data_IF_727006436752
#
_entry.id   IF_727006436752
#
_cell.length_a   1.000
_cell.length_b   1.000
_cell.length_c   1.000
_cell.angle_alpha   90.00
_cell.angle_beta   90.00
_cell.angle_gamma   90.00
#
_symmetry.space_group_name_H-M   'P 1'
#
loop_
_entity.id
_entity.type
_entity.pdbx_description
1 polymer ?
#
# COMPACT_ATOMS: atom_id res chain seq x y z
N UNK A 1 4.56 28.20 3.62
CA UNK A 1 4.62 27.37 2.98
C UNK A 1 2.74 26.69 2.57
N UNK A 2 2.20 25.82 1.81
CA UNK A 2 1.12 25.60 1.51
C UNK A 2 0.86 24.13 2.23
N UNK A 3 -0.46 24.00 2.41
CA UNK A 3 -0.90 22.79 3.44
C UNK A 3 -2.00 21.93 3.22
N UNK A 4 -2.38 20.82 2.66
CA UNK A 4 -3.79 20.24 3.36
C UNK A 4 -4.10 20.31 4.28
N UNK A 5 -5.12 21.00 5.34
CA UNK A 5 -5.66 20.72 6.78
C UNK A 5 -6.70 19.91 6.88
N UNK A 6 -6.64 18.97 7.99
CA UNK A 6 -7.90 18.50 8.72
C UNK A 6 -7.98 19.13 9.48
N UNK A 7 -8.71 19.96 9.70
CA UNK A 7 -9.36 21.12 10.69
C UNK A 7 -10.83 20.33 11.92
N UNK A 8 -11.26 19.83 11.17
CA UNK A 8 -12.17 19.00 11.82
C UNK A 8 -12.52 17.38 11.14
N UNK A 9 -12.70 16.51 11.86
CA UNK A 9 -13.21 15.08 10.97
C UNK A 9 -13.97 15.19 10.43
N UNK A 10 -14.14 14.35 9.23
CA UNK A 10 -15.24 14.29 8.57
C UNK A 10 -14.89 13.93 6.69
N UNK A 11 -15.49 14.14 5.34
CA UNK A 11 -15.46 13.88 4.43
C UNK A 11 -14.21 14.52 3.66
N UNK A 12 -13.50 14.04 2.82
CA UNK A 12 -12.34 14.97 1.71
C UNK A 12 -12.88 16.37 1.76
N UNK A 13 -13.80 16.69 1.47
CA UNK A 13 -14.46 18.21 0.93
C UNK A 13 -14.42 18.85 2.49
N UNK A 14 -14.09 18.52 3.47
CA UNK A 14 -13.83 19.21 4.71
C UNK A 14 -12.56 19.43 4.84
N UNK A 15 -11.60 18.82 4.13
CA UNK A 15 -10.22 19.62 4.37
C UNK A 15 -10.14 21.27 3.39
N UNK A 16 -9.14 21.73 3.80
CA UNK A 16 -8.84 23.12 3.09
C UNK A 16 -7.59 23.12 3.30
N UNK A 17 -7.21 23.94 2.24
CA UNK A 17 -5.55 24.45 1.73
C UNK A 17 -5.41 25.87 2.23
N UNK A 18 -4.26 25.66 3.28
CA UNK A 18 -4.10 27.53 4.00
C UNK A 18 -2.56 27.34 3.95
N UNK A 19 -2.05 28.50 4.43
CA UNK A 19 -0.53 29.01 4.28
C UNK A 19 -0.28 28.76 5.82
N UNK A 20 1.02 27.63 6.00
CA UNK A 20 1.44 27.44 7.49
C UNK A 20 3.20 27.57 7.09
N UNK A 21 3.43 27.72 8.15
CA UNK A 21 4.69 28.04 8.71
C UNK A 21 5.51 26.84 8.49
N UNK A 22 6.53 26.91 7.78
CA UNK A 22 7.78 25.79 7.63
C UNK A 22 7.99 25.08 8.56
N UNK A 23 8.35 23.92 8.70
CA UNK A 23 8.50 23.27 9.81
C UNK A 23 10.12 23.57 10.24
N UNK A 24 10.07 23.19 11.73
CA UNK A 24 11.67 23.14 11.98
C UNK A 24 12.49 22.36 12.15
N UNK A 25 13.89 22.34 11.36
CA UNK A 25 14.50 21.41 11.77
C UNK A 25 15.28 20.80 12.89
N UNK A 26 15.31 19.74 13.64
CA UNK A 26 16.06 19.86 14.98
C UNK A 26 16.43 18.09 14.82
N UNK A 27 17.47 17.99 15.64
CA UNK A 27 18.05 16.41 15.75
C UNK A 27 18.45 15.57 14.29
N UNK A 28 17.71 14.79 14.65
CA UNK A 28 17.52 14.01 13.39
C UNK A 28 16.31 14.09 12.16
N UNK A 29 15.37 14.69 12.68
CA UNK A 29 14.84 15.25 11.86
C UNK A 29 15.35 16.06 10.32
N UNK A 30 14.99 15.61 9.03
CA UNK A 30 15.53 15.68 7.66
C UNK A 30 14.14 16.38 7.11
N UNK A 31 14.22 18.18 6.59
CA UNK A 31 13.14 18.73 5.79
C UNK A 31 13.31 18.03 4.29
N UNK A 32 12.23 18.07 3.76
CA UNK A 32 11.83 17.81 2.49
C UNK A 32 11.12 18.68 1.82
N UNK A 33 11.59 19.26 0.88
CA UNK A 33 9.98 19.55 -0.14
C UNK A 33 9.63 18.40 -1.06
N UNK A 34 8.64 17.94 -0.90
CA UNK A 34 7.55 17.49 -1.59
C UNK A 34 7.12 17.80 -2.58
N UNK A 35 7.33 16.76 -3.91
CA UNK A 35 7.31 16.97 -4.84
C UNK A 35 6.01 15.93 -5.41
N UNK A 36 5.87 15.24 -4.76
CA UNK A 36 5.04 14.09 -4.85
C UNK A 36 4.09 13.33 -3.41
N UNK A 37 2.78 12.94 -3.04
CA UNK A 37 2.35 12.80 -1.89
C UNK A 37 1.39 11.30 -2.88
N UNK A 38 1.82 9.76 -1.98
CA UNK A 38 1.38 8.80 -2.71
C UNK A 38 -0.03 8.58 -1.59
N UNK A 39 -1.26 8.68 -2.13
CA UNK A 39 -2.14 8.72 -1.30
C UNK A 39 -2.59 6.95 -1.46
N UNK A 40 -2.90 6.70 0.10
CA UNK A 40 -3.26 5.13 0.21
C UNK A 40 -4.83 5.49 1.29
N UNK A 41 -5.52 4.53 1.30
CA UNK A 41 -6.70 3.92 2.00
C UNK A 41 -6.86 4.89 3.48
N UNK A 42 -5.71 4.24 4.22
CA UNK A 42 -5.67 4.96 5.90
C UNK A 42 -5.71 6.22 5.38
N UNK A 43 -4.93 7.16 4.57
CA UNK A 43 -5.71 8.93 4.28
C UNK A 43 -6.99 9.29 4.34
N UNK A 44 -8.13 8.27 4.11
CA UNK A 44 -9.54 8.33 4.03
C UNK A 44 -9.63 8.16 5.07
N UNK A 45 -9.04 7.05 5.92
CA UNK A 45 -9.72 7.01 7.32
C UNK A 45 -9.22 7.88 8.46
N UNK A 46 -7.72 8.20 8.30
CA UNK A 46 -7.67 9.13 9.36
C UNK A 46 -8.57 10.26 9.12
N UNK A 47 -8.60 11.11 8.34
CA UNK A 47 -9.23 12.22 8.23
C UNK A 47 -10.73 12.37 8.50
N UNK A 48 -11.37 11.02 8.51
CA UNK A 48 -12.72 10.39 9.48
C UNK A 48 -12.41 9.57 10.88
N UNK A 49 -11.48 10.38 11.44
CA UNK A 49 -11.05 9.42 13.24
C UNK A 49 -11.40 7.92 12.78
N UNK A 50 -10.90 7.27 11.90
CA UNK A 50 -11.78 5.76 11.40
C UNK A 50 -10.02 4.67 11.63
N UNK A 51 -9.23 5.30 11.59
CA UNK A 51 -7.77 4.62 11.65
C UNK A 51 -7.13 4.32 12.99
N UNK A 52 -6.45 3.99 13.27
CA UNK A 52 -5.35 3.90 14.50
C UNK A 52 -4.47 5.04 14.54
N UNK A 53 -3.94 5.42 13.91
CA UNK A 53 -3.37 6.87 14.10
C UNK A 53 -4.36 7.98 14.34
N UNK A 54 -3.82 8.53 15.10
CA UNK A 54 -4.99 9.76 15.65
C UNK A 54 -4.16 11.26 15.91
N UNK A 55 -3.55 11.47 14.75
CA UNK A 55 -3.27 12.71 14.95
C UNK A 55 -3.81 14.10 15.88
N UNK A 56 -3.19 14.85 16.36
CA UNK A 56 -4.03 16.10 17.07
C UNK A 56 -4.14 17.16 15.99
N UNK A 57 -5.83 17.47 15.69
CA UNK A 57 -6.32 18.62 14.99
C UNK A 57 -5.61 19.87 15.13
N UNK A 58 -5.36 20.74 14.52
CA UNK A 58 -5.28 20.76 12.65
C UNK A 58 -3.80 19.66 12.27
N UNK A 59 -4.35 18.77 11.41
CA UNK A 59 -2.99 18.23 11.06
C UNK A 59 -2.85 18.08 9.22
N UNK A 60 -2.06 18.07 8.88
CA UNK A 60 -1.83 17.88 7.24
C UNK A 60 -2.12 16.14 7.35
N UNK A 61 -3.21 15.57 6.28
CA UNK A 61 -3.18 14.15 5.88
C UNK A 61 -1.90 13.62 4.87
N UNK A 62 -1.84 12.37 4.69
CA UNK A 62 -0.99 11.74 3.79
C UNK A 62 0.74 11.02 4.34
N UNK A 63 0.81 9.71 4.28
CA UNK A 63 1.36 9.31 4.88
C UNK A 63 2.62 8.75 3.92
N UNK A 64 2.91 9.06 2.96
CA UNK A 64 3.83 8.75 2.10
C UNK A 64 4.26 10.11 0.67
N UNK A 65 5.31 9.72 0.57
CA UNK A 65 5.94 11.45 -0.09
C UNK A 65 7.07 10.73 -0.88
N UNK A 66 7.50 11.70 -1.74
CA UNK A 66 9.19 11.73 -2.38
C UNK A 66 9.32 13.17 -2.81
N UNK A 67 10.81 13.55 -2.55
CA UNK A 67 10.85 15.09 -2.92
C UNK A 67 12.63 15.19 -2.33
N UNK A 68 12.88 16.39 -2.51
CA UNK A 68 14.24 16.80 -2.30
C UNK A 68 14.55 17.32 -0.79
N UNK A 69 15.40 16.72 -0.52
CA UNK A 69 16.15 17.37 1.15
C UNK A 69 16.72 19.08 0.50
N UNK A 70 15.96 19.53 1.32
CA UNK A 70 16.49 21.19 1.51
C UNK A 70 17.12 21.72 2.56
N UNK A 71 17.04 20.81 3.91
CA UNK A 71 17.37 20.78 5.30
C UNK A 71 17.75 19.82 5.80
N UNK A 72 18.44 19.54 7.23
CA UNK A 72 19.11 18.46 7.83
C UNK A 72 19.66 18.89 9.50
N UNK A 73 18.71 18.40 10.38
CA UNK A 73 19.53 19.11 11.61
C UNK A 73 20.82 18.36 11.97
N UNK A 74 21.33 18.45 12.98
CA UNK A 74 22.28 18.73 13.56
C UNK A 74 23.18 17.25 13.73
N UNK A 75 22.15 16.07 14.21
CA UNK A 75 22.32 14.89 14.36
C UNK A 75 22.30 14.00 13.31
N UNK A 76 21.98 14.67 11.54
CA UNK A 76 21.92 13.91 10.45
C UNK A 76 22.76 13.29 10.04
N UNK A 77 23.47 12.07 9.18
CA UNK A 77 24.34 11.43 8.76
C UNK A 77 24.02 10.62 7.62
N UNK A 78 23.24 10.44 7.47
CA UNK A 78 22.60 10.06 5.82
C UNK A 78 22.35 10.35 5.02
N UNK A 79 22.06 11.90 5.15
CA UNK A 79 21.24 13.18 4.07
C UNK A 79 21.67 14.02 4.25
N UNK A 80 21.43 14.72 2.96
CA UNK A 80 22.40 15.84 2.71
C UNK A 80 21.55 17.17 1.68
N UNK A 81 21.18 18.20 1.49
CA UNK A 81 20.31 18.89 1.06
C UNK A 81 20.80 18.55 -0.58
N UNK A 82 19.82 18.63 -1.69
CA UNK A 82 19.82 18.11 -2.86
C UNK A 82 19.57 16.57 -2.52
N UNK A 83 19.44 16.04 -1.89
CA UNK A 83 19.41 14.09 -2.20
C UNK A 83 17.95 13.92 -2.58
N UNK A 84 17.53 13.27 -3.10
CA UNK A 84 16.47 12.57 -3.41
C UNK A 84 15.70 11.56 -2.97
N UNK A 85 14.69 11.71 -1.82
CA UNK A 85 14.57 10.68 -0.75
C UNK A 85 12.87 10.57 -1.12
N UNK A 86 12.34 9.47 -0.95
CA UNK A 86 11.00 8.64 -0.39
C UNK A 86 10.83 8.64 0.92
N UNK A 87 9.47 8.70 1.06
CA UNK A 87 9.57 8.56 3.00
C UNK A 87 8.05 7.94 3.24
N UNK A 88 7.57 7.23 4.57
CA UNK A 88 6.77 6.95 5.18
C UNK A 88 6.79 7.90 6.20
N UNK A 89 5.28 8.78 6.43
CA UNK A 89 5.92 9.64 7.89
C UNK A 89 4.30 9.91 8.57
N UNK A 90 3.63 8.83 7.93
CA UNK A 90 2.22 8.36 8.72
C UNK A 90 0.86 9.63 8.05
N UNK A 91 1.17 10.64 8.62
CA UNK A 91 0.37 11.83 8.22
C UNK A 91 1.61 12.90 7.75
N UNK A 92 1.19 14.30 7.35
CA UNK A 92 1.75 15.47 6.64
C UNK A 92 2.42 15.34 5.41
N UNK A 93 2.19 14.37 4.66
CA UNK A 93 2.88 14.81 3.25
C UNK A 93 2.21 15.59 1.96
N UNK A 94 0.76 16.00 2.76
CA UNK A 94 0.04 16.98 1.66
C UNK A 94 0.06 18.16 1.98
N UNK A 95 1.41 18.33 2.10
CA UNK A 95 2.20 19.75 2.42
C UNK A 95 2.80 19.97 1.25
N UNK A 96 3.59 21.35 1.41
CA UNK A 96 4.74 21.42 0.47
C UNK A 96 5.86 21.15 1.21
N UNK A 97 6.13 21.14 2.14
CA UNK A 97 7.37 20.89 3.11
C UNK A 97 6.88 19.90 4.42
N UNK A 98 7.95 18.97 4.58
CA UNK A 98 7.71 18.43 5.47
C UNK A 98 9.01 18.16 6.48
N UNK A 99 9.12 17.11 7.71
CA UNK A 99 9.97 17.02 8.68
C UNK A 99 9.84 15.59 8.82
N UNK A 100 11.07 14.90 8.42
CA UNK A 100 10.74 13.26 9.01
C UNK A 100 12.04 12.74 9.53
N UNK A 101 12.40 12.43 10.20
CA UNK A 101 13.27 11.24 11.06
C UNK A 101 14.06 10.37 9.78
N UNK A 102 15.22 10.30 9.94
CA UNK A 102 16.19 9.45 8.86
C UNK A 102 16.26 8.48 8.84
N UNK A 103 15.72 8.07 9.26
CA UNK A 103 15.10 6.37 9.47
C UNK A 103 14.61 5.53 8.74
N UNK A 104 13.35 7.18 8.43
CA UNK A 104 12.08 6.86 8.04
C UNK A 104 12.34 7.06 6.45
N UNK A 105 13.15 7.71 5.86
CA UNK A 105 13.62 7.42 4.34
C UNK A 105 14.34 6.61 4.11
N UNK A 106 14.02 6.64 2.45
CA UNK A 106 15.20 6.11 1.69
C UNK A 106 15.18 6.99 0.31
N UNK A 107 16.96 7.04 0.35
CA UNK A 107 17.48 7.16 -1.70
C UNK A 107 16.79 7.08 -2.59
N UNK A 108 16.39 7.98 -2.93
CA UNK A 108 15.66 7.01 -4.70
C UNK A 108 16.50 7.49 -5.66
N UNK A 109 16.46 6.07 -6.51
CA UNK A 109 17.43 6.34 -8.19
C UNK A 109 17.04 7.59 -9.04
N UNK A 110 18.05 8.07 -9.25
CA UNK A 110 18.02 9.62 -10.26
C UNK A 110 17.15 9.10 -11.81
N UNK A 111 16.79 7.97 -11.60
CA UNK A 111 15.89 7.62 -12.66
C UNK A 111 14.60 7.00 -12.22
N UNK A 112 14.11 6.88 -11.09
CA UNK A 112 13.00 6.85 -10.46
C UNK A 112 11.87 8.26 -10.35
N UNK A 113 11.38 8.16 -11.04
CA UNK A 113 10.64 10.07 -11.11
C UNK A 113 9.49 9.94 -9.82
N UNK A 114 9.59 10.70 -9.51
CA UNK A 114 8.81 11.32 -7.92
C UNK A 114 7.34 10.54 -7.37
N UNK A 115 6.89 10.70 -8.32
CA UNK A 115 5.36 9.94 -8.48
C UNK A 115 5.34 8.39 -8.21
N UNK A 116 6.31 7.66 -8.72
CA UNK A 116 6.47 6.27 -8.98
C UNK A 116 7.01 6.42 -7.37
N UNK A 117 8.18 7.04 -7.06
CA UNK A 117 8.92 7.09 -5.56
C UNK A 117 7.99 7.43 -4.64
N UNK A 118 6.85 8.07 -4.40
CA UNK A 118 5.85 8.35 -3.69
C UNK A 118 5.30 7.46 -3.93
N UNK A 119 5.01 6.17 -4.60
CA UNK A 119 3.47 5.42 -4.62
C UNK A 119 4.15 3.96 -4.38
N UNK A 120 5.69 3.32 -3.62
CA UNK A 120 6.36 2.50 -3.54
C UNK A 120 6.38 2.09 -2.28
N UNK A 121 6.80 2.61 -1.17
CA UNK A 121 7.17 2.36 -0.13
C UNK A 121 5.55 1.60 0.71
N UNK A 122 4.86 2.48 0.69
CA UNK A 122 3.38 1.70 1.57
C UNK A 122 3.32 0.32 0.99
N UNK A 123 2.65 0.36 -0.59
CA UNK A 123 2.14 -0.65 -0.77
C UNK A 123 3.21 -2.11 -1.39
N UNK A 124 3.98 -1.49 -1.42
CA UNK A 124 4.98 -2.75 -1.73
C UNK A 124 5.89 -3.79 -0.40
N UNK A 125 6.27 -2.15 0.25
CA UNK A 125 6.69 -2.58 1.91
C UNK A 125 5.53 -4.01 2.73
N UNK A 126 4.05 -3.52 2.84
CA UNK A 126 3.20 -4.13 3.01
C UNK A 126 3.38 -5.14 2.22
N UNK A 127 2.95 -5.78 1.06
CA UNK A 127 2.58 -6.91 0.46
C UNK A 127 4.08 -7.86 0.32
N UNK A 128 5.46 -6.94 0.19
CA UNK A 128 6.89 -7.60 0.44
C UNK A 128 6.81 -8.54 1.63
N UNK A 129 6.10 -8.29 3.13
CA UNK A 129 6.55 -8.56 4.63
C UNK A 129 5.16 -9.12 4.26
N UNK A 130 4.35 -9.19 3.69
CA UNK A 130 2.65 -10.12 3.94
C UNK A 130 2.93 -11.39 3.32
N UNK A 131 4.20 -11.13 1.97
CA UNK A 131 4.24 -12.75 1.38
C UNK A 131 5.40 -12.94 1.64
N UNK A 132 6.74 -12.21 2.37
CA UNK A 132 7.98 -13.64 2.89
C UNK A 132 7.70 -13.63 4.38
N UNK A 133 7.62 -12.82 5.07
CA UNK A 133 7.58 -12.80 6.48
C UNK A 133 6.39 -13.81 6.98
N UNK A 134 5.34 -13.19 6.68
CA UNK A 134 4.11 -13.40 7.16
C UNK A 134 3.52 -15.27 6.66
N UNK A 135 3.46 -14.85 5.07
CA UNK A 135 3.32 -16.22 4.39
C UNK A 135 4.39 -17.01 4.35
N UNK A 136 5.54 -16.54 4.42
CA UNK A 136 6.82 -17.72 3.76
C UNK A 136 6.76 -18.32 2.15
N UNK A 137 5.95 -17.31 1.47
CA UNK A 137 5.48 -17.78 -0.14
C UNK A 137 6.72 -18.50 -0.75
N UNK A 138 6.21 -19.77 -0.98
CA UNK A 138 7.20 -20.87 -1.69
C UNK A 138 7.55 -20.56 -2.99
N UNK A 139 8.25 -20.76 -4.32
CA UNK A 139 8.41 -21.09 -5.40
C UNK A 139 7.41 -21.88 -6.01
N UNK A 140 6.06 -22.28 -6.75
CA UNK A 140 5.55 -22.93 -7.64
C UNK A 140 4.02 -23.30 -6.60
N UNK A 141 3.87 -22.21 -5.35
CA UNK A 141 2.70 -21.71 -4.76
C UNK A 141 1.50 -21.23 -5.54
N UNK A 142 0.10 -21.58 -5.28
CA UNK A 142 -0.78 -20.78 -5.88
C UNK A 142 -1.07 -19.79 -5.16
N UNK A 143 -1.14 -18.69 -5.07
CA UNK A 143 -1.44 -16.89 -4.32
C UNK A 143 -2.61 -16.56 -5.13
N UNK A 144 -3.61 -16.44 -4.37
CA UNK A 144 -4.66 -15.41 -4.24
C UNK A 144 -4.65 -14.33 -4.19
N UNK A 145 -4.61 -13.07 -4.99
CA UNK A 145 -5.28 -11.60 -4.67
C UNK A 145 -6.53 -11.27 -4.94
N UNK A 146 -7.06 -11.10 -3.42
CA UNK A 146 -8.26 -10.02 -3.87
C UNK A 146 -8.16 -8.66 -4.40
N UNK A 147 -8.72 -7.95 -4.74
CA UNK A 147 -8.78 -6.24 -4.51
C UNK A 147 -7.52 -6.42 -5.87
N UNK A 148 -7.24 -6.97 -6.80
CA UNK A 148 -6.05 -7.53 -7.13
C UNK A 148 -5.22 -6.38 -8.23
N UNK A 149 -6.82 -5.41 -8.63
CA UNK A 149 -6.06 -4.05 -9.26
C UNK A 149 -5.70 -2.67 -8.82
N UNK A 150 -6.02 -3.16 -7.09
CA UNK A 150 -6.05 -1.57 -6.42
C UNK A 150 -4.31 -1.72 -6.20
N UNK A 151 -3.26 -0.33 -5.48
CA UNK A 151 -2.19 -0.45 -5.13
C UNK A 151 -1.68 -1.76 -4.59
N UNK A 152 -2.19 -1.98 -3.38
CA UNK A 152 -1.56 -3.24 -2.53
C UNK A 152 -1.48 -4.25 -3.66
N UNK A 153 -2.63 -4.81 -4.31
CA UNK A 153 -3.21 -5.80 -4.97
C UNK A 153 -2.28 -6.65 -5.98
N UNK A 154 -1.68 -4.77 -6.97
CA UNK A 154 -0.64 -5.25 -7.99
C UNK A 154 0.63 -5.12 -7.34
N UNK A 155 1.01 -4.41 -6.36
CA UNK A 155 2.22 -4.30 -5.86
C UNK A 155 2.39 -6.36 -5.60
N UNK A 156 1.49 -6.73 -4.93
CA UNK A 156 1.56 -8.65 -4.45
C UNK A 156 1.20 -9.18 -5.61
N UNK A 157 0.56 -9.10 -7.00
CA UNK A 157 0.78 -9.85 -8.16
C UNK A 157 2.14 -9.89 -8.73
N UNK A 158 3.16 -8.89 -8.53
CA UNK A 158 4.31 -8.57 -9.34
C UNK A 158 4.83 -9.67 -8.47
N UNK A 159 5.07 -9.05 -6.94
CA UNK A 159 6.07 -9.81 -6.04
C UNK A 159 5.73 -11.16 -6.10
N UNK A 160 4.68 -11.76 -6.22
CA UNK A 160 4.30 -13.05 -6.45
C UNK A 160 4.74 -13.44 -7.26
N UNK A 161 4.69 -13.00 -8.31
CA UNK A 161 5.08 -13.53 -10.01
C UNK A 161 6.84 -13.41 -9.66
N UNK A 162 7.64 -12.34 -9.14
CA UNK A 162 8.73 -12.50 -8.79
C UNK A 162 9.56 -13.27 -7.39
N UNK A 163 8.70 -13.88 -6.83
CA UNK A 163 9.18 -14.94 -5.89
C UNK A 163 8.71 -16.78 -6.41
N UNK A 164 7.87 -16.39 -7.68
CA UNK A 164 8.13 -17.48 -8.62
C UNK A 164 6.49 -18.16 -8.27
N UNK A 165 5.40 -18.01 -7.55
CA UNK A 165 4.16 -18.08 -7.32
C UNK A 165 3.17 -18.48 -8.81
N UNK A 166 2.46 -19.33 -8.55
CA UNK A 166 0.87 -18.99 -9.73
C UNK A 166 0.34 -18.10 -9.15
N UNK A 167 0.01 -16.82 -9.82
CA UNK A 167 -0.69 -15.98 -8.93
C UNK A 167 -2.00 -15.76 -9.81
N UNK A 168 -3.18 -16.08 -9.26
CA UNK A 168 -4.63 -16.04 -9.66
C UNK A 168 -5.18 -14.74 -8.95
N UNK A 169 -5.08 -13.66 -9.80
CA UNK A 169 -5.77 -12.05 -9.93
C UNK A 169 -7.48 -12.22 -9.86
N UNK A 170 -7.96 -11.99 -8.33
CA UNK A 170 -9.54 -11.34 -8.29
C UNK A 170 -9.91 -10.10 -8.37
N UNK A 171 -11.06 -9.35 -9.24
CA UNK A 171 -11.38 -8.11 -9.20
C UNK A 171 -12.62 -8.25 -9.88
N UNK A 172 -13.44 -6.95 -10.00
CA UNK A 172 -14.92 -6.92 -10.05
C UNK A 172 -15.50 -6.14 -11.54
N UNK A 173 -13.85 -6.42 -12.55
CA UNK A 173 -14.20 -5.82 -13.96
C UNK A 173 -13.11 -6.50 -14.56
N UNK A 174 -14.04 -6.38 -15.97
CA UNK A 174 -13.00 -6.61 -17.07
C UNK A 174 -11.59 -5.62 -16.87
N UNK A 175 -11.80 -4.61 -17.15
CA UNK A 175 -10.52 -3.56 -17.13
C UNK A 175 -10.02 -3.90 -15.64
N UNK A 176 -10.05 -3.66 -14.72
CA UNK A 176 -9.57 -4.17 -13.35
C UNK A 176 -8.44 -5.47 -13.63
N UNK A 177 -8.96 -6.22 -14.03
CA UNK A 177 -8.24 -7.98 -14.52
C UNK A 177 -7.18 -7.69 -16.22
N UNK A 178 -7.68 -7.15 -16.31
CA UNK A 178 -6.69 -6.81 -17.61
C UNK A 178 -5.37 -5.92 -16.99
N UNK A 179 -5.57 -5.15 -15.95
CA UNK A 179 -4.44 -4.55 -15.76
C UNK A 179 -3.47 -5.20 -14.36
N UNK A 180 -4.40 -6.49 -13.61
CA UNK A 180 -3.66 -7.11 -13.10
C UNK A 180 -2.92 -8.27 -13.87
N UNK A 181 -3.28 -8.40 -15.09
CA UNK A 181 -3.11 -9.61 -16.33
C UNK A 181 -1.56 -8.36 -16.38
N UNK A 182 -1.58 -7.51 -16.90
CA UNK A 182 -0.34 -6.82 -17.83
C UNK A 182 0.92 -6.95 -16.27
N UNK A 183 0.28 -6.99 -15.04
CA UNK A 183 1.51 -6.77 -14.16
C UNK A 183 1.57 -8.46 -13.72
N UNK A 184 1.42 -9.04 -14.40
CA UNK A 184 1.84 -10.91 -14.19
C UNK A 184 0.79 -11.78 -13.79
N UNK A 185 -0.29 -11.76 -13.54
CA UNK A 185 -1.63 -12.78 -13.19
C UNK A 185 -1.51 -13.71 -13.96
N UNK A 186 -0.97 -14.67 -13.71
CA UNK A 186 -1.47 -16.00 -14.63
C UNK A 186 -3.00 -16.44 -14.72
N UNK A 187 -3.82 -16.32 -13.92
CA UNK A 187 -5.02 -16.75 -14.10
C UNK A 187 -6.04 -15.27 -13.42
N UNK A 188 -7.14 -15.42 -14.06
CA UNK A 188 -8.03 -14.17 -14.15
C UNK A 188 -9.32 -14.35 -13.10
N UNK A 189 -9.84 -13.63 -12.19
CA UNK A 189 -11.32 -14.11 -11.87
C UNK A 189 -11.80 -12.66 -11.81
N UNK A 190 -13.32 -12.97 -12.31
CA UNK A 190 -14.06 -11.67 -12.16
C UNK A 190 -15.57 -12.05 -10.99
N UNK A 191 -14.77 -11.57 -9.77
CA UNK A 191 -16.17 -12.05 -8.64
C UNK A 191 -17.56 -11.42 -8.76
N UNK A 192 -17.77 -10.85 -9.58
CA UNK A 192 -19.17 -9.97 -9.67
C UNK A 192 -20.09 -10.89 -11.13
N UNK A 193 -19.19 -11.89 -11.62
CA UNK A 193 -19.71 -12.81 -12.43
C UNK A 193 -19.20 -14.08 -12.13
N UNK A 194 -19.22 -14.76 -11.38
CA UNK A 194 -18.94 -16.09 -11.31
C UNK A 194 -18.74 -16.12 -9.23
N UNK A 195 -19.09 -16.86 -8.39
CA UNK A 195 -18.62 -17.42 -6.84
C UNK A 195 -17.37 -17.23 -7.47
N UNK A 196 -16.54 -16.31 -6.29
CA UNK A 196 -14.89 -16.57 -5.99
C UNK A 196 -14.86 -18.11 -5.60
N UNK A 197 -15.27 -18.90 -4.96
CA UNK A 197 -15.12 -20.00 -4.26
C UNK A 197 -14.73 -21.44 -5.37
N UNK A 198 -15.75 -21.38 -6.51
CA UNK A 198 -15.91 -21.98 -7.28
C UNK A 198 -14.98 -22.20 -8.21
N UNK A 199 -14.92 -20.40 -8.69
CA UNK A 199 -13.93 -20.04 -10.05
C UNK A 199 -12.54 -20.32 -9.95
N UNK A 200 -11.91 -20.21 -8.46
CA UNK A 200 -10.76 -21.07 -7.37
C UNK A 200 -10.77 -22.31 -7.34
N UNK A 201 -11.59 -22.88 -7.06
CA UNK A 201 -11.68 -24.63 -7.61
C UNK A 201 -11.75 -25.15 -8.56
N UNK A 202 -12.38 -24.46 -9.60
CA UNK A 202 -12.21 -24.35 -11.03
C UNK A 202 -10.49 -24.87 -11.70
N UNK A 203 -9.96 -23.22 -11.39
CA UNK A 203 -8.25 -23.27 -11.79
C UNK A 203 -7.59 -23.78 -11.13
N UNK A 204 -7.90 -24.40 -9.75
CA UNK A 204 -7.39 -25.26 -9.18
C UNK A 204 -7.14 -26.79 -9.01
N UNK A 205 -8.20 -26.85 -10.08
CA UNK A 205 -8.87 -28.24 -10.08
C UNK A 205 -9.10 -29.03 -8.80
N UNK A 206 -9.99 -28.27 -7.86
CA UNK A 206 -10.06 -28.80 -6.39
C UNK A 206 -8.73 -28.60 -5.66
N UNK A 207 -7.89 -28.23 -5.83
CA UNK A 207 -6.58 -28.59 -4.82
C UNK A 207 -6.56 -27.00 -3.65
N UNK A 208 -7.30 -25.46 -4.56
CA UNK A 208 -7.53 -24.69 -3.07
C UNK A 208 -6.07 -24.44 -3.58
N UNK A 209 -6.03 -22.71 -3.19
CA UNK A 209 -4.79 -21.99 -3.44
C UNK A 209 -4.14 -21.63 -1.92
N UNK A 210 -2.93 -21.70 -1.85
CA UNK A 210 -1.83 -22.12 -0.91
C UNK A 210 -1.57 -20.70 0.16
N UNK A 211 -2.03 -19.65 -0.41
CA UNK A 211 -1.65 -18.19 0.38
C UNK A 211 -2.91 -17.68 -0.59
N UNK A 212 -3.80 -16.91 0.39
CA UNK A 212 -4.70 -15.62 0.25
C UNK A 212 -3.98 -14.23 0.65
N UNK A 213 -3.90 -13.18 -0.17
CA UNK A 213 -3.86 -11.86 -0.16
C UNK A 213 -5.16 -11.42 -0.04
N UNK A 214 -5.74 -10.56 1.53
CA UNK A 214 -7.29 -10.44 1.33
C UNK A 214 -6.91 -8.75 1.92
N UNK A 215 -6.85 -7.77 1.12
CA UNK A 215 -6.84 -6.45 1.61
C UNK A 215 -8.75 -6.10 1.53
N UNK A 216 -9.58 -6.95 0.88
CA UNK A 216 -10.88 -6.77 0.62
C UNK A 216 -12.00 -6.58 2.29
N UNK A 217 -11.41 -7.94 3.09
CA UNK A 217 -12.80 -8.30 3.83
C UNK A 217 -14.29 -8.88 2.98
N UNK A 218 -15.03 -8.12 4.20
CA UNK A 218 -16.29 -9.01 3.92
C UNK A 218 -16.85 -10.15 4.09
N UNK A 219 -17.42 -10.49 2.83
CA UNK A 219 -18.10 -11.64 2.20
C UNK A 219 -17.37 -12.59 1.54
N UNK A 220 -15.89 -12.09 0.87
CA UNK A 220 -15.33 -12.37 0.00
C UNK A 220 -13.94 -13.27 1.03
N UNK A 221 -13.60 -12.99 2.58
CA UNK A 221 -12.80 -13.64 3.48
C UNK A 221 -13.32 -14.98 3.41
N UNK A 222 -14.53 -15.34 3.58
CA UNK A 222 -15.00 -16.21 3.74
C UNK A 222 -15.32 -17.40 2.77
N UNK A 223 -15.99 -16.65 1.94
CA UNK A 223 -15.63 -17.77 0.11
C UNK A 223 -14.19 -17.61 0.00
N UNK A 224 -13.15 -17.07 -0.25
CA UNK A 224 -11.57 -17.24 -0.27
C UNK A 224 -11.07 -18.38 0.44
N UNK A 225 -11.05 -17.94 1.84
CA UNK A 225 -11.10 -19.31 2.91
C UNK A 225 -11.51 -20.90 2.70
N UNK A 226 -12.45 -20.70 1.94
CA UNK A 226 -13.49 -21.74 1.78
C UNK A 226 -12.61 -22.67 0.20
N UNK A 227 -11.98 -21.68 -0.47
CA UNK A 227 -10.85 -22.46 -1.26
C UNK A 227 -9.83 -22.13 -1.01
N UNK A 228 -9.35 -22.63 -0.33
CA UNK A 228 -7.96 -22.57 0.58
C UNK A 228 -7.79 -23.91 0.48
N UNK A 229 -6.03 -24.11 0.02
CA UNK A 229 -5.31 -26.11 0.22
C UNK A 229 -5.56 -26.37 1.63
N UNK A 230 -4.89 -27.57 1.75
CA UNK A 230 -4.58 -27.95 2.54
C UNK A 230 -3.07 -27.06 3.35
N UNK A 231 -3.20 -26.76 4.45
CA UNK A 231 -2.39 -25.90 5.43
C UNK A 231 -1.77 -24.62 4.85
N UNK A 232 -2.78 -23.91 4.11
CA UNK A 232 -2.37 -23.06 3.35
C UNK A 232 -2.86 -21.56 4.60
N UNK A 233 -2.22 -20.39 3.96
CA UNK A 233 -2.42 -19.06 4.64
C UNK A 233 -3.42 -17.84 4.43
N UNK A 234 -4.14 -17.41 4.74
CA UNK A 234 -5.25 -16.45 4.43
C UNK A 234 -4.57 -15.40 5.13
N UNK A 235 -3.96 -14.49 4.82
CA UNK A 235 -3.43 -12.50 4.77
C UNK A 235 -4.50 -11.71 5.36
N UNK A 236 -4.72 -11.65 6.31
CA UNK A 236 -5.08 -10.16 6.72
C UNK A 236 -5.08 -9.01 6.58
N UNK A 237 -4.88 -8.40 5.26
CA UNK A 237 -4.59 -7.09 5.11
C UNK A 237 -4.85 -5.93 5.07
N UNK A 238 -6.54 -5.94 5.21
CA UNK A 238 -7.10 -4.43 5.12
C UNK A 238 -8.36 -5.08 5.04
N UNK A 239 -9.73 -4.13 5.00
CA UNK A 239 -10.96 -4.20 5.42
C UNK A 239 -11.70 -3.08 3.90
N UNK A 240 -11.00 -2.97 2.85
CA UNK A 240 -11.86 -2.04 1.93
C UNK A 240 -13.44 -2.27 1.44
N UNK A 241 -13.65 -3.37 1.86
CA UNK A 241 -15.53 -3.72 1.54
C UNK A 241 -16.16 -2.97 3.04
N UNK A 242 -15.26 -2.48 4.08
CA UNK A 242 -15.75 -1.75 4.78
C UNK A 242 -16.16 -2.73 5.92
N UNK A 243 -16.85 -4.04 5.65
CA UNK A 243 -17.10 -4.48 7.37
C UNK A 243 -15.95 -5.79 7.29
N UNK A 244 -15.70 -5.88 8.54
CA UNK A 244 -14.69 -6.50 9.80
C UNK A 244 -15.19 -8.04 9.54
N UNK A 245 -14.57 -9.08 8.83
CA UNK A 245 -15.40 -10.27 8.75
C UNK A 245 -15.56 -11.25 9.61
N UNK A 246 -16.20 -11.86 9.84
CA UNK A 246 -16.53 -12.66 10.97
C UNK A 246 -15.91 -14.20 10.21
N UNK A 247 -14.32 -14.92 10.68
CA UNK A 247 -14.19 -15.68 10.40
C UNK A 247 -14.99 -17.04 11.48
N UNK A 248 -15.39 -17.92 10.55
CA UNK A 248 -15.87 -19.59 10.75
C UNK A 248 -14.59 -20.61 11.79
N UNK A 249 -14.44 -20.21 12.73
CA UNK A 249 -13.28 -21.28 13.08
C UNK A 249 -12.94 -22.51 12.95
N UNK A 250 -14.19 -22.99 12.78
CA UNK A 250 -14.15 -24.66 12.05
C UNK A 250 -13.68 -24.88 11.00
N UNK A 251 -13.32 -23.98 9.71
CA UNK A 251 -13.14 -23.85 8.59
C UNK A 251 -11.22 -23.86 8.94
N UNK A 252 -10.69 -23.38 9.53
CA UNK A 252 -9.57 -22.99 9.60
C UNK A 252 -9.07 -24.86 10.65
N UNK A 253 -9.87 -25.83 11.02
CA UNK A 253 -9.74 -26.52 11.45
C UNK A 253 -9.83 -27.88 10.39
N UNK A 254 -10.57 -27.55 9.54
CA UNK A 254 -10.94 -28.50 8.76
C UNK A 254 -9.83 -28.56 7.72
N UNK A 255 -9.37 -27.38 7.62
CA UNK A 255 -8.55 -27.30 6.18
C UNK A 255 -7.26 -27.44 6.71
N UNK A 256 -6.85 -27.42 8.00
CA UNK A 256 -5.49 -26.99 8.35
C UNK A 256 -4.75 -25.92 8.39
N UNK A 257 -5.63 -24.66 7.52
CA UNK A 257 -5.08 -23.52 7.41
C UNK A 257 -4.90 -22.39 8.83
N UNK A 258 -4.05 -21.61 8.36
CA UNK A 258 -4.18 -20.26 9.42
C UNK A 258 -4.49 -19.02 8.65
N UNK A 259 -4.83 -18.55 9.48
CA UNK A 259 -5.55 -16.83 9.23
C UNK A 259 -4.20 -15.87 9.73
N UNK A 260 -3.49 -15.25 9.74
CA UNK A 260 -2.57 -14.70 9.92
C UNK A 260 -2.21 -12.81 9.24
N UNK A 261 -2.76 -12.18 10.52
CA UNK A 261 -2.57 -10.40 10.41
C UNK A 261 -1.44 -10.47 10.02
N UNK A 262 -1.54 -9.06 9.26
CA UNK A 262 -0.50 -8.65 8.53
C UNK A 262 -0.84 -6.65 9.01
N UNK A 263 0.32 -6.55 10.22
CA UNK A 263 0.21 -4.98 10.04
C UNK A 263 1.82 -4.29 9.86
N UNK A 264 1.90 -3.99 8.64
CA UNK A 264 3.61 -3.56 8.40
C UNK A 264 3.88 -2.50 9.15
N UNK A 265 3.17 -1.23 9.17
CA UNK A 265 3.30 -0.16 10.39
C UNK A 265 4.13 -0.60 11.56
N UNK A 266 3.49 -1.61 12.38
CA UNK A 266 3.71 -2.06 13.61
C UNK A 266 5.46 -3.03 13.22
N UNK A 267 5.55 -3.66 12.30
CA UNK A 267 6.36 -4.21 11.56
C UNK A 267 8.44 -3.21 11.67
N UNK A 268 7.23 -2.40 11.05
CA UNK A 268 8.41 -1.42 10.65
C UNK A 268 8.93 -0.85 11.76
N UNK A 269 8.31 -0.59 12.94
CA UNK A 269 8.88 -0.08 14.30
C UNK A 269 9.23 -1.14 15.25
N UNK A 270 8.95 -2.46 15.21
CA UNK A 270 9.41 -3.44 15.89
C UNK A 270 10.65 -3.91 15.49
N UNK A 271 10.59 -4.31 14.14
CA UNK A 271 11.83 -4.68 13.53
C UNK A 271 12.84 -3.95 12.36
N UNK A 272 12.84 -2.98 12.54
CA UNK A 272 13.47 -1.67 11.99
C UNK A 272 14.54 -2.57 10.80
N UNK A 273 15.51 -3.00 11.56
CA UNK A 273 16.57 -3.90 10.51
C UNK A 273 15.97 -5.02 9.21
N UNK A 274 15.00 -5.62 10.15
CA UNK A 274 14.55 -6.37 8.64
C UNK A 274 13.86 -5.58 7.84
N UNK A 275 13.14 -4.73 8.59
CA UNK A 275 12.36 -3.40 7.41
C UNK A 275 13.24 -2.86 6.80
N UNK A 276 14.14 -2.28 6.81
CA UNK A 276 15.43 -2.09 6.03
C UNK A 276 15.96 -3.20 4.99
N UNK A 277 16.29 -4.18 5.18
CA UNK A 277 16.52 -5.15 4.40
C UNK A 277 15.95 -5.67 3.40
N UNK A 278 14.16 -5.46 3.81
CA UNK A 278 12.96 -5.91 2.94
C UNK A 278 12.97 -4.36 2.13
N UNK A 279 13.15 -3.53 2.40
CA UNK A 279 13.18 -2.07 1.14
C UNK A 279 14.35 -2.27 0.76
N UNK A 280 15.73 -2.47 1.01
CA UNK A 280 16.84 -2.82 -0.03
C UNK A 280 16.90 -3.66 -1.17
N UNK A 281 16.12 -5.15 -1.06
CA UNK A 281 15.70 -6.04 -1.91
C UNK A 281 14.75 -5.24 -2.68
N UNK A 282 13.56 -4.68 -2.08
CA UNK A 282 12.30 -4.32 -3.56
C UNK A 282 13.59 -3.04 -3.86
N UNK A 283 13.86 -2.50 -3.84
CA UNK A 283 14.87 -1.49 -4.76
C UNK A 283 15.29 -1.94 -5.86
N UNK A 284 16.19 -3.45 -5.26
CA UNK A 284 16.74 -3.98 -6.09
C UNK A 284 15.72 -4.83 -7.44
N UNK A 285 14.84 -5.49 -6.93
CA UNK A 285 13.60 -5.55 -8.00
C UNK A 285 13.42 -4.50 -8.77
N UNK A 286 12.95 -3.63 -8.29
CA UNK A 286 12.48 -2.38 -8.99
C UNK A 286 13.94 -2.03 -9.99
N UNK A 287 14.93 -1.51 -9.45
CA UNK A 287 16.33 -1.74 -10.55
C UNK A 287 16.17 -2.73 -11.21
N UNK A 288 15.51 -4.10 -11.24
CA UNK A 288 16.00 -5.61 -12.37
C UNK A 288 14.72 -5.21 -13.38
N UNK A 289 14.02 -3.99 -12.81
CA UNK A 289 12.53 -3.90 -13.91
C UNK A 289 11.73 -5.49 -13.09
N UNK A 290 11.80 -6.07 -12.22
CA UNK A 290 10.85 -6.75 -11.68
C UNK A 290 9.80 -6.34 -11.37
N UNK A 291 9.53 -5.64 -10.73
CA UNK A 291 8.29 -4.56 -10.19
C UNK A 291 8.22 -3.12 -10.35
N UNK A 292 7.33 -2.60 -11.08
CA UNK A 292 6.90 -1.56 -11.42
C UNK A 292 5.97 -1.02 -10.79
N UNK A 293 6.26 0.86 -9.90
CA UNK A 293 5.04 0.95 -9.43
C UNK A 293 3.55 1.76 -10.62
N UNK A 294 2.46 1.26 -10.93
CA UNK A 294 1.51 1.28 -11.36
C UNK A 294 1.13 2.98 -10.93
N UNK A 295 1.16 4.07 -11.41
CA UNK A 295 0.17 4.95 -11.20
C UNK A 295 -1.13 4.83 -12.26
N UNK A 296 -2.18 5.11 -11.51
CA UNK A 296 -3.24 5.16 -12.35
C UNK A 296 -3.68 6.94 -12.89
N UNK A 297 -3.73 7.89 -11.53
CA UNK A 297 -4.05 9.32 -11.73
C UNK A 297 -2.97 9.57 -11.31
N UNK A 298 -2.44 10.91 -11.53
CA UNK A 298 -2.20 12.22 -10.93
C UNK A 298 -2.86 13.33 -11.10
N UNK A 299 -2.94 13.97 -9.80
CA UNK A 299 -3.72 15.15 -9.39
C UNK A 299 -2.98 16.42 -8.71
N UNK A 300 -3.41 17.50 -9.27
CA UNK A 300 -2.99 18.61 -8.86
C UNK A 300 -3.22 18.43 -6.94
N UNK A 301 -2.38 19.96 -6.53
CA UNK A 301 -2.44 20.05 -4.99
C UNK A 301 -3.83 20.29 -4.56
N UNK A 302 -4.51 21.01 -5.71
CA UNK A 302 -5.47 22.01 -5.14
C UNK A 302 -6.98 20.64 -5.42
N UNK A 303 -6.70 19.70 -6.17
CA UNK A 303 -7.56 18.52 -6.86
C UNK A 303 -7.68 17.11 -5.57
N UNK A 304 -7.28 17.66 -4.44
CA UNK A 304 -6.88 16.61 -3.29
C UNK A 304 -8.07 15.65 -2.89
N UNK A 305 -9.45 16.49 -2.82
CA UNK A 305 -10.64 15.60 -2.75
C UNK A 305 -11.01 14.80 -3.66
N UNK A 306 -10.49 15.01 -4.57
CA UNK A 306 -10.93 14.06 -6.61
C UNK A 306 -10.08 12.63 -5.84
N UNK A 307 -8.88 13.32 -5.47
CA UNK A 307 -7.59 12.28 -5.52
C UNK A 307 -8.22 11.20 -4.58
N UNK A 308 -8.79 12.00 -2.95
CA UNK A 308 -9.32 11.28 -2.11
C UNK A 308 -10.59 10.04 -2.66
N UNK A 309 -10.99 10.59 -3.29
CA UNK A 309 -12.64 10.06 -3.78
C UNK A 309 -12.13 9.31 -4.68
N UNK A 310 -10.84 9.15 -5.88
CA UNK A 310 -10.69 7.80 -6.47
C UNK A 310 -10.65 6.65 -5.23
N UNK A 311 -10.59 6.99 -4.60
CA UNK A 311 -9.93 5.86 -3.57
C UNK A 311 -11.03 5.25 -3.18
N UNK A 312 -12.13 6.17 -2.05
CA UNK A 312 -13.21 5.52 -1.43
C UNK A 312 -14.42 5.17 -2.81
N UNK A 313 -14.39 5.90 -3.94
CA UNK A 313 -15.14 5.43 -4.80
C UNK A 313 -14.82 3.85 -5.49
N UNK A 314 -13.32 3.43 -5.36
CA UNK A 314 -12.72 2.16 -5.98
C UNK A 314 -12.59 2.06 -7.33
N UNK A 315 -12.31 3.64 -7.63
CA UNK A 315 -12.03 4.11 -9.31
C UNK A 315 -10.85 3.70 -9.52
N UNK A 316 -9.34 3.39 -8.70
CA UNK A 316 -8.36 4.00 -8.78
C UNK A 316 -7.29 2.35 -9.02
N UNK A 317 -6.99 1.96 -10.36
CA UNK A 317 -5.81 1.11 -10.66
C UNK A 317 -5.00 0.97 -10.48
N UNK A 318 -4.35 0.77 -9.46
CA UNK A 318 -2.91 1.09 -9.09
C UNK A 318 -2.89 2.12 -8.17
N UNK A 319 -1.78 3.18 -8.04
CA UNK A 319 -1.49 4.19 -7.19
C UNK A 319 -2.42 5.68 -7.64
N UNK A 320 -2.87 6.37 -6.86
CA UNK A 320 -3.18 7.72 -7.03
C UNK A 320 -1.95 8.72 -5.97
N UNK A 321 -1.70 10.10 -7.35
CA UNK A 321 -0.64 10.26 -6.56
C UNK A 321 -1.36 12.15 -6.60
N UNK A 322 -0.80 12.86 -5.74
CA UNK A 322 -1.24 14.05 -5.91
C UNK A 322 0.41 15.14 -5.95
N UNK A 323 0.64 15.79 -6.89
CA UNK A 323 1.51 16.58 -7.26
C UNK A 323 1.67 17.51 -6.27
N UNK A 324 2.97 17.66 -5.45
CA UNK A 324 2.68 18.83 -4.64
C UNK A 324 3.97 20.00 -4.99
N UNK A 325 3.64 21.32 -5.15
CA UNK A 325 4.84 22.00 -5.46
C UNK A 325 5.18 22.00 -7.08
N UNK A 326 5.61 22.85 -7.87
CA UNK A 326 5.62 23.47 -9.22
C UNK A 326 7.40 22.79 -9.31
#
# INVERSE_FOLDING_TARGET
MKAILCKEYGPAEKLVIEDVASPEVKGHGVKIRVKAAGLNFPDTLIIENKYQLKPSLPFSPGGEMAGEVIEVGEKVTRFKPGDRVAGLTGYGAFAEEIVAPEQNLLPIPDAMPDEKAAAFSMVYGTSYYALKQRANLQPGETLLVLGASGGVGLATVELGKAMGAHVIAAASSAEKLAVAKAAGADELINYTEEPLKEAVKKLTKSKGVDVIYDPVGGDFTEQALRAMAWNGRHLIIGFAAGDIPKIPANLTLLKGCSVVGVFWGSFTQREPETSARNMMELMKLYAEGKIDPKISEVFEFEDYAKALGALTERRATGKVVLKVGS
#
